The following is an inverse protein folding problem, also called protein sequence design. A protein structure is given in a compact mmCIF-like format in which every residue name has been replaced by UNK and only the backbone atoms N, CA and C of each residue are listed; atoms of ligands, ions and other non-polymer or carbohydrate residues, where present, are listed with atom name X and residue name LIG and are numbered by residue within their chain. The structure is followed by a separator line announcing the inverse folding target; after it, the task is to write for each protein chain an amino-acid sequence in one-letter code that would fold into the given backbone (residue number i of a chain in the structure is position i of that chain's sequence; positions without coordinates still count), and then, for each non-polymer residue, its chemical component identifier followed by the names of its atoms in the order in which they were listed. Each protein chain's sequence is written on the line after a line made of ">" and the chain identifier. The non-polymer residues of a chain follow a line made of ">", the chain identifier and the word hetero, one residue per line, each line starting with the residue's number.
data_IF_298673137155
#
_entry.id   IF_298673137155
#
_cell.length_a   1.000
_cell.length_b   1.000
_cell.length_c   1.000
_cell.angle_alpha   90.00
_cell.angle_beta   90.00
_cell.angle_gamma   90.00
#
_symmetry.space_group_name_H-M   'P 1'
#
loop_
_entity.id
_entity.type
_entity.pdbx_description
1 polymer ?
#
# COMPACT_ATOMS: atom_id res chain seq x y z
N UNK A 1 -17.39 -23.85 13.98
CA UNK A 1 -15.41 -23.38 13.84
C UNK A 1 -15.08 -23.80 15.14
N UNK A 2 -13.84 -24.13 15.07
CA UNK A 2 -12.75 -24.18 16.07
C UNK A 2 -12.29 -22.85 16.89
N UNK A 3 -12.55 -23.01 18.31
CA UNK A 3 -12.54 -22.43 18.79
C UNK A 3 -10.54 -21.81 18.90
N UNK A 4 -10.09 -20.88 18.13
CA UNK A 4 -8.45 -20.70 17.87
C UNK A 4 -7.88 -19.82 17.41
N UNK A 5 -6.98 -19.19 17.90
CA UNK A 5 -6.63 -17.93 17.28
C UNK A 5 -6.15 -18.62 15.75
N UNK A 6 -5.73 -17.71 14.66
CA UNK A 6 -4.75 -17.88 13.64
C UNK A 6 -4.02 -16.97 13.33
N UNK A 7 -2.82 -17.16 12.91
CA UNK A 7 -1.56 -16.33 12.43
C UNK A 7 -1.89 -15.76 11.20
N UNK A 8 -2.03 -14.20 11.05
CA UNK A 8 -2.70 -14.03 9.35
C UNK A 8 -1.32 -13.10 9.51
N UNK A 9 -0.33 -13.18 7.88
CA UNK A 9 0.76 -12.66 7.71
C UNK A 9 0.01 -12.03 6.42
N UNK A 10 0.74 -10.23 6.26
CA UNK A 10 0.40 -10.24 4.99
C UNK A 10 2.08 -9.30 4.26
N UNK A 11 2.31 -9.91 3.45
CA UNK A 11 3.60 -8.90 2.75
C UNK A 11 3.22 -8.56 1.64
N UNK A 12 3.94 -7.62 1.10
CA UNK A 12 4.00 -6.97 -0.72
C UNK A 12 5.55 -7.62 -0.68
N UNK A 13 6.04 -7.95 -2.21
CA UNK A 13 7.04 -8.31 -2.87
C UNK A 13 6.41 -7.84 -4.40
N UNK A 14 8.03 -7.67 -4.93
CA UNK A 14 8.20 -7.25 -6.28
C UNK A 14 8.23 -8.60 -6.91
N UNK A 15 7.41 -8.63 -8.18
CA UNK A 15 7.31 -10.23 -8.98
C UNK A 15 8.79 -10.34 -9.85
N UNK A 16 9.14 -11.90 -9.39
CA UNK A 16 10.71 -11.94 -9.63
C UNK A 16 10.32 -12.35 -11.16
N UNK A 17 11.41 -11.06 -11.87
CA UNK A 17 11.85 -11.73 -13.83
C UNK A 17 13.23 -11.53 -13.65
N UNK A 18 13.74 -12.70 -14.23
CA UNK A 18 15.26 -12.74 -14.83
C UNK A 18 15.98 -11.50 -15.44
N UNK A 19 16.31 -10.64 -14.66
CA UNK A 19 16.29 -9.28 -15.49
C UNK A 19 16.64 -8.12 -14.76
N UNK A 20 17.82 -7.22 -15.19
CA UNK A 20 18.60 -6.44 -14.47
C UNK A 20 17.98 -5.03 -14.92
N UNK A 21 17.31 -4.49 -13.61
CA UNK A 21 16.60 -3.24 -14.24
C UNK A 21 17.56 -1.80 -13.55
N UNK A 22 17.76 -0.85 -14.32
CA UNK A 22 18.58 0.44 -13.82
C UNK A 22 17.55 1.55 -14.20
N UNK A 23 17.17 2.49 -13.19
CA UNK A 23 16.31 3.42 -12.95
C UNK A 23 16.77 4.53 -12.21
N UNK A 24 16.77 5.86 -12.66
CA UNK A 24 16.72 6.81 -11.89
C UNK A 24 15.82 7.55 -11.21
N UNK A 25 14.75 7.01 -11.27
CA UNK A 25 13.49 7.34 -10.31
C UNK A 25 14.10 6.88 -8.68
N UNK A 26 13.67 7.33 -7.56
CA UNK A 26 13.14 6.70 -6.52
C UNK A 26 12.43 5.30 -6.43
N UNK A 27 12.36 4.49 -6.17
CA UNK A 27 12.67 3.41 -5.91
C UNK A 27 10.67 2.90 -4.98
N UNK A 28 9.64 3.62 -5.03
CA UNK A 28 8.89 3.15 -3.82
C UNK A 28 8.76 2.28 -3.21
N UNK A 29 9.40 2.73 -1.56
CA UNK A 29 9.53 1.40 -1.03
C UNK A 29 8.21 0.47 -0.77
N UNK A 30 8.82 -0.86 -0.58
CA UNK A 30 7.20 -1.98 -0.43
C UNK A 30 6.90 -2.21 0.76
N UNK A 31 5.79 -2.61 1.18
CA UNK A 31 4.70 -2.73 2.85
C UNK A 31 5.81 -3.72 3.41
N UNK A 32 6.27 -2.98 4.39
CA UNK A 32 6.97 -4.13 5.67
C UNK A 32 5.60 -5.23 5.84
N UNK A 33 6.56 -6.72 5.98
CA UNK A 33 5.36 -7.31 6.40
C UNK A 33 4.61 -7.33 7.81
N UNK A 34 3.43 -7.84 7.79
CA UNK A 34 2.33 -7.45 8.82
C UNK A 34 2.11 -9.02 9.57
N UNK A 35 2.02 -9.28 10.82
CA UNK A 35 1.70 -10.01 11.05
C UNK A 35 0.31 -9.80 12.23
N UNK A 36 -0.77 -10.28 12.67
CA UNK A 36 -1.88 -10.44 13.00
C UNK A 36 -2.64 -11.43 13.47
N UNK A 37 -2.58 -11.64 14.92
CA UNK A 37 -3.23 -13.13 15.60
C UNK A 37 -4.90 -12.54 15.49
N UNK A 38 -5.37 -13.38 14.91
CA UNK A 38 -6.85 -13.33 15.08
C UNK A 38 -7.31 -14.60 15.10
N UNK A 39 -8.74 -14.26 16.22
CA UNK A 39 -9.51 -15.09 16.50
C UNK A 39 -10.16 -15.75 15.29
N UNK A 40 -10.00 -17.29 15.35
CA UNK A 40 -10.99 -18.21 13.73
C UNK A 40 -12.56 -17.22 14.44
N UNK A 41 -12.98 -16.96 12.69
CA UNK A 41 -14.39 -16.51 12.61
C UNK A 41 -14.52 -15.15 13.45
N UNK A 42 -13.41 -14.57 13.93
CA UNK A 42 -13.41 -12.64 14.37
C UNK A 42 -12.67 -12.12 13.37
N UNK A 43 -13.24 -10.86 13.63
CA UNK A 43 -12.33 -9.33 12.65
C UNK A 43 -11.19 -9.11 13.63
N UNK A 44 -10.37 -8.57 13.09
CA UNK A 44 -9.21 -7.97 13.25
C UNK A 44 -9.12 -7.04 12.51
N UNK A 45 -8.53 -5.49 13.25
CA UNK A 45 -8.10 -3.99 12.25
C UNK A 45 -6.58 -3.80 12.94
N UNK A 46 -5.60 -3.50 11.98
CA UNK A 46 -4.58 -3.46 12.45
C UNK A 46 -4.63 -2.03 10.99
N UNK A 47 -4.50 -0.68 12.35
CA UNK A 47 -3.91 0.82 11.00
C UNK A 47 -2.87 1.23 11.77
N UNK A 48 -2.00 1.91 10.86
CA UNK A 48 -0.82 3.00 11.33
C UNK A 48 -0.91 3.70 10.05
N UNK A 49 -0.32 4.97 10.98
CA UNK A 49 -0.52 6.29 9.89
C UNK A 49 -0.16 7.69 10.28
N UNK A 50 0.48 8.87 9.98
CA UNK A 50 0.68 9.61 9.76
C UNK A 50 -0.04 11.19 9.46
N UNK A 51 -0.43 11.71 10.11
CA UNK A 51 -0.79 13.41 9.45
C UNK A 51 -0.03 14.11 9.32
N UNK A 52 0.66 14.73 7.50
CA UNK A 52 2.03 15.31 7.46
C UNK A 52 0.74 16.50 7.24
N UNK A 53 1.12 17.70 8.24
CA UNK A 53 0.79 18.82 7.79
C UNK A 53 1.76 19.66 6.45
N UNK A 54 1.09 19.96 5.48
CA UNK A 54 1.67 20.80 4.68
C UNK A 54 1.64 22.34 4.60
N UNK A 55 2.18 23.09 4.45
CA UNK A 55 2.56 24.85 4.29
C UNK A 55 2.80 25.28 2.66
N UNK A 56 1.90 25.77 1.92
CA UNK A 56 1.81 26.01 0.46
C UNK A 56 1.69 27.67 0.26
N UNK A 57 1.82 28.11 -0.72
CA UNK A 57 1.86 29.25 -1.44
C UNK A 57 0.65 29.26 -1.91
N UNK A 58 -0.48 30.17 -1.77
CA UNK A 58 -1.57 30.48 -3.04
C UNK A 58 -1.38 31.59 -3.30
N UNK A 59 -0.81 32.53 -3.17
CA UNK A 59 -0.83 34.07 -3.77
C UNK A 59 -0.11 34.70 -3.13
N UNK A 60 0.68 35.40 -4.29
CA UNK A 60 1.24 36.46 -3.98
C UNK A 60 1.48 37.47 -4.21
N UNK A 61 1.27 38.75 -3.81
CA UNK A 61 0.86 40.09 -4.12
C UNK A 61 1.72 40.78 -4.29
N UNK A 62 2.02 41.41 -5.66
CA UNK A 62 3.32 42.32 -5.48
C UNK A 62 2.47 43.62 -4.85
N UNK A 63 4.05 44.66 -4.39
CA UNK A 63 3.63 45.77 -3.88
C UNK A 63 3.20 46.58 -5.21
N UNK A 64 2.09 47.23 -4.69
CA UNK A 64 1.32 48.81 -5.80
C UNK A 64 1.96 49.83 -4.95
N UNK A 65 1.55 51.31 -6.05
CA UNK A 65 1.65 52.21 -5.33
C UNK A 65 0.61 52.62 -3.61
N UNK A 66 -0.20 51.91 -3.58
CA UNK A 66 -1.11 52.23 -2.56
C UNK A 66 -1.38 50.87 -1.67
N UNK A 67 -0.32 49.88 -1.95
CA UNK A 67 -0.82 48.29 -1.33
C UNK A 67 0.59 47.94 -1.40
N UNK A 68 0.53 47.34 0.16
CA UNK A 68 1.91 46.32 0.26
C UNK A 68 2.12 44.60 -0.22
N UNK A 69 3.20 44.02 -0.25
CA UNK A 69 3.36 43.08 -0.74
C UNK A 69 3.07 42.03 0.01
N UNK A 70 2.00 41.38 -0.12
CA UNK A 70 1.42 40.00 0.69
C UNK A 70 1.37 38.59 0.24
N UNK A 71 1.82 37.88 1.25
CA UNK A 71 1.97 36.17 0.37
C UNK A 71 0.90 35.40 2.04
N UNK A 72 -0.21 35.01 0.55
CA UNK A 72 -1.11 34.24 1.17
C UNK A 72 -0.52 32.61 1.51
N UNK A 73 -0.96 31.74 2.48
CA UNK A 73 -0.10 30.97 2.50
C UNK A 73 -2.03 29.75 3.05
N UNK A 74 -1.37 28.40 2.77
CA UNK A 74 -2.33 27.17 2.74
C UNK A 74 -1.83 26.79 3.65
N UNK A 75 -3.01 25.46 4.48
CA UNK A 75 -2.53 25.05 5.40
C UNK A 75 -3.32 23.65 4.93
N UNK A 76 -3.03 21.97 4.08
CA UNK A 76 -3.27 20.96 3.96
C UNK A 76 -2.81 19.57 4.63
N UNK A 77 -3.47 18.83 5.05
CA UNK A 77 -2.98 17.71 5.60
C UNK A 77 -3.00 16.08 5.14
N UNK A 78 -1.85 15.89 4.40
CA UNK A 78 -1.44 14.76 3.62
C UNK A 78 -1.18 13.66 4.49
N UNK A 79 -2.54 12.42 4.57
CA UNK A 79 -2.28 11.08 5.17
C UNK A 79 -1.30 10.14 4.24
N UNK A 80 -0.64 9.70 4.95
CA UNK A 80 0.44 8.91 4.58
C UNK A 80 0.14 7.56 5.64
N UNK A 81 -0.48 6.31 5.35
CA UNK A 81 -0.55 5.22 6.40
C UNK A 81 -1.56 4.07 6.03
N UNK A 82 -1.55 3.03 6.15
CA UNK A 82 -2.02 1.62 5.61
C UNK A 82 -2.61 1.32 7.23
N UNK A 83 -4.14 0.49 6.78
CA UNK A 83 -4.90 -0.14 6.97
C UNK A 83 -5.77 -1.43 6.94
N UNK A 84 -5.62 -2.68 7.64
CA UNK A 84 -6.12 -3.83 6.87
C UNK A 84 -6.52 -4.26 8.16
N UNK A 85 -7.96 -4.94 7.35
CA UNK A 85 -9.09 -5.66 8.36
C UNK A 85 -9.13 -6.91 7.40
N UNK A 86 -9.02 -7.44 8.55
CA UNK A 86 -9.40 -9.11 8.47
C UNK A 86 -10.24 -10.29 8.94
N UNK A 87 -10.90 -11.10 8.29
CA UNK A 87 -11.53 -12.16 9.07
C UNK A 87 -11.30 -13.59 8.74
N UNK A 88 -10.54 -14.57 9.09
CA UNK A 88 -10.05 -15.51 8.96
C UNK A 88 -11.25 -16.35 9.52
N UNK A 89 -11.72 -17.49 8.67
CA UNK A 89 -12.79 -18.72 9.01
C UNK A 89 -12.22 -20.08 8.47
N UNK A 90 -11.91 -20.42 9.34
CA UNK A 90 -10.92 -22.45 8.94
C UNK A 90 -11.98 -23.25 9.68
N UNK A 91 -12.43 -24.01 8.92
CA UNK A 91 -13.40 -25.13 9.41
C UNK A 91 -12.44 -26.15 10.37
N UNK A 92 -11.38 -26.43 10.23
CA UNK A 92 -10.34 -27.26 10.76
C UNK A 92 -9.50 -28.08 10.00
N UNK A 93 -8.65 -28.95 10.88
CA UNK A 93 -8.01 -30.14 9.96
C UNK A 93 -7.05 -29.53 8.71
N UNK A 94 -7.43 -29.89 7.71
CA UNK A 94 -6.28 -29.71 6.51
C UNK A 94 -7.42 -28.56 5.48
N UNK A 95 -7.83 -28.52 6.05
CA UNK A 95 -8.79 -27.76 4.88
C UNK A 95 -8.33 -25.97 5.06
N UNK A 96 -8.53 -25.31 3.97
CA UNK A 96 -8.29 -23.92 3.73
C UNK A 96 -9.39 -22.92 4.79
N UNK A 97 -8.24 -22.03 4.86
CA UNK A 97 -8.85 -21.05 5.57
C UNK A 97 -9.65 -19.76 4.38
N UNK A 98 -10.99 -19.45 4.89
CA UNK A 98 -11.34 -18.74 4.12
C UNK A 98 -11.31 -17.35 4.31
N UNK A 99 -10.73 -15.96 3.92
CA UNK A 99 -10.29 -15.10 4.29
C UNK A 99 -11.04 -13.61 3.65
N UNK A 100 -11.72 -13.09 4.92
CA UNK A 100 -12.18 -11.35 4.15
C UNK A 100 -11.12 -10.74 4.50
N UNK A 101 -10.61 -9.80 3.38
CA UNK A 101 -9.26 -9.15 3.42
C UNK A 101 -9.82 -7.79 3.21
N UNK A 102 -9.48 -6.23 4.01
CA UNK A 102 -9.51 -5.02 2.83
C UNK A 102 -8.22 -4.73 3.53
N UNK A 103 -7.99 -4.00 2.66
CA UNK A 103 -6.47 -3.04 2.67
C UNK A 103 -6.41 -2.04 1.63
N UNK A 104 -6.24 -0.88 2.80
CA UNK A 104 -6.42 0.35 2.30
C UNK A 104 -4.73 0.96 2.52
N UNK A 105 -4.37 2.00 1.35
CA UNK A 105 -2.85 2.32 1.57
C UNK A 105 -3.35 3.77 1.16
N UNK A 106 -2.34 4.63 1.75
CA UNK A 106 -2.16 6.07 1.37
C UNK A 106 -0.59 6.24 1.69
N UNK A 107 -0.08 6.96 0.23
CA UNK A 107 1.29 7.44 0.52
C UNK A 107 1.29 8.46 0.08
N UNK A 108 2.54 9.81 0.55
CA UNK A 108 2.80 11.13 -0.26
C UNK A 108 4.10 11.10 -0.84
N UNK A 109 4.49 11.25 -2.03
CA UNK A 109 5.43 11.56 -2.87
C UNK A 109 5.77 12.68 -2.92
N UNK A 110 6.86 13.44 -2.44
CA UNK A 110 7.29 14.72 -2.87
C UNK A 110 7.98 14.65 -3.90
N UNK A 111 7.62 16.03 -4.84
CA UNK A 111 7.71 16.32 -6.32
C UNK A 111 9.10 17.18 -6.04
N UNK A 112 10.50 17.16 -6.72
CA UNK A 112 11.31 18.43 -6.31
C UNK A 112 10.70 19.10 -7.76
N UNK A 113 10.53 20.50 -7.76
CA UNK A 113 10.26 21.09 -8.00
C UNK A 113 8.63 21.74 -8.49
N UNK A 114 7.62 21.09 -8.18
CA UNK A 114 6.17 21.07 -7.86
C UNK A 114 6.07 21.56 -6.44
N UNK A 115 5.17 22.55 -6.37
CA UNK A 115 4.09 23.42 -5.10
C UNK A 115 3.86 22.21 -4.34
N UNK A 116 2.98 20.96 -4.67
CA UNK A 116 1.89 20.14 -3.81
C UNK A 116 2.42 19.08 -4.48
N UNK A 117 2.88 18.11 -3.15
CA UNK A 117 3.26 16.58 -3.16
C UNK A 117 2.02 16.00 -3.41
N UNK A 118 2.40 14.80 -4.39
CA UNK A 118 1.15 13.71 -5.11
C UNK A 118 0.94 12.78 -3.72
N UNK A 119 -0.29 12.65 -3.22
CA UNK A 119 -1.27 11.59 -2.70
C UNK A 119 -1.16 10.41 -3.24
N UNK A 120 -0.87 8.91 -3.24
CA UNK A 120 -1.20 7.75 -3.63
C UNK A 120 -2.20 7.05 -2.97
N UNK A 121 -3.15 6.97 -3.09
CA UNK A 121 -4.65 5.83 -2.68
C UNK A 121 -4.49 4.87 -3.13
N UNK A 122 -4.39 3.40 -2.31
CA UNK A 122 -5.02 2.33 -2.92
C UNK A 122 -5.91 1.67 -1.92
N UNK A 123 -6.61 0.72 -2.52
CA UNK A 123 -8.07 0.07 -1.46
C UNK A 123 -8.43 -1.40 -2.50
N UNK A 124 -7.73 -2.33 -1.68
CA UNK A 124 -7.89 -3.87 -2.10
C UNK A 124 -8.88 -4.73 -1.00
N UNK A 125 -10.04 -5.03 -1.45
CA UNK A 125 -11.14 -5.32 -0.98
C UNK A 125 -11.24 -7.05 -1.48
N UNK A 126 -11.15 -7.99 -0.41
CA UNK A 126 -11.09 -9.45 -1.35
C UNK A 126 -11.65 -10.64 -0.29
N UNK A 127 -11.87 -11.62 -0.84
CA UNK A 127 -12.26 -12.74 -0.35
C UNK A 127 -11.36 -13.88 -0.76
N UNK A 128 -10.54 -14.49 0.00
CA UNK A 128 -9.53 -15.64 -0.68
C UNK A 128 -9.13 -16.75 -0.29
N UNK A 129 -9.09 -18.02 -0.62
CA UNK A 129 -8.89 -19.74 0.25
C UNK A 129 -7.20 -19.53 0.46
N UNK A 130 -7.11 -19.44 1.80
CA UNK A 130 -5.77 -19.67 1.59
C UNK A 130 -5.16 -21.08 2.88
N UNK A 131 -4.41 -22.17 1.97
CA UNK A 131 -3.89 -23.23 2.71
C UNK A 131 -3.18 -23.05 3.61
N UNK A 132 -3.55 -23.56 4.69
CA UNK A 132 -2.60 -23.14 6.11
C UNK A 132 -0.85 -23.35 5.95
N UNK A 133 0.22 -22.37 6.65
CA UNK A 133 1.21 -21.93 6.34
C UNK A 133 1.53 -21.53 4.47
N UNK A 134 1.01 -21.68 3.85
CA UNK A 134 1.30 -21.00 2.26
C UNK A 134 1.09 -19.90 1.67
N UNK A 135 1.92 -19.57 1.21
CA UNK A 135 1.56 -17.84 0.61
C UNK A 135 0.88 -18.08 -0.56
N UNK A 136 -0.35 -17.32 -0.45
CA UNK A 136 -1.53 -16.75 -1.57
C UNK A 136 -1.31 -15.89 -2.03
N UNK A 137 -1.44 -15.36 -3.48
CA UNK A 137 -1.50 -14.13 -4.05
C UNK A 137 -2.73 -13.54 -3.84
N UNK A 138 -3.25 -12.36 -3.40
CA UNK A 138 -4.37 -11.69 -3.47
C UNK A 138 -4.71 -10.66 -4.05
N UNK A 139 -3.49 -10.07 -4.76
CA UNK A 139 -3.88 -8.85 -6.10
C UNK A 139 -2.32 -8.60 -6.31
N UNK A 140 -2.42 -8.37 -7.45
CA UNK A 140 -1.16 -7.61 -8.32
C UNK A 140 -1.67 -6.28 -8.59
N UNK A 141 -0.27 -5.37 -8.51
CA UNK A 141 -0.47 -4.06 -9.05
C UNK A 141 0.99 -3.93 -9.88
N UNK A 142 0.89 -3.01 -10.66
CA UNK A 142 1.95 -2.34 -12.19
C UNK A 142 1.62 -3.07 -13.48
N UNK A 143 2.37 -2.90 -14.19
CA UNK A 143 2.16 -3.33 -15.43
C UNK A 143 3.53 -4.78 -15.91
N UNK A 144 2.63 -5.65 -16.62
CA UNK A 144 3.93 -6.70 -16.86
C UNK A 144 4.25 -6.18 -17.81
N UNK A 145 6.02 -5.87 -18.28
CA UNK A 145 6.58 -5.66 -19.65
C UNK A 145 6.31 -6.92 -20.63
N UNK A 146 5.74 -6.91 -21.71
CA UNK A 146 5.49 -8.38 -22.60
C UNK A 146 6.68 -9.24 -22.71
N UNK A 147 7.22 -10.02 -23.15
CA UNK A 147 8.63 -10.38 -24.28
C UNK A 147 8.70 -10.14 -25.23
N UNK A 148 10.14 -9.53 -25.47
CA UNK A 148 10.24 -9.12 -26.98
C UNK A 148 10.26 -7.83 -27.05
N UNK A 149 9.91 -7.12 -25.95
CA UNK A 149 9.50 -5.34 -26.30
C UNK A 149 10.32 -4.60 -25.27
N UNK A 150 11.39 -4.27 -26.16
CA UNK A 150 12.27 -3.33 -25.53
C UNK A 150 11.69 -2.02 -25.40
N UNK A 151 11.36 -0.86 -24.60
CA UNK A 151 10.60 0.55 -24.29
C UNK A 151 11.36 0.87 -23.33
N UNK A 152 12.25 2.20 -22.99
CA UNK A 152 12.79 3.03 -22.33
C UNK A 152 12.04 3.43 -21.27
N UNK A 153 11.05 3.24 -21.09
CA UNK A 153 9.81 3.73 -20.06
C UNK A 153 9.33 2.18 -19.41
N UNK A 154 9.13 1.25 -19.87
CA UNK A 154 9.12 0.18 -19.27
C UNK A 154 9.80 -0.51 -17.86
N UNK A 155 10.81 0.43 -18.12
CA UNK A 155 11.60 0.02 -16.68
C UNK A 155 11.62 0.30 -15.05
N UNK A 156 10.41 1.43 -14.94
CA UNK A 156 9.87 2.19 -14.38
C UNK A 156 9.00 1.32 -12.88
N UNK A 157 8.94 0.61 -12.61
CA UNK A 157 8.24 -0.34 -12.09
C UNK A 157 7.63 -2.29 -12.26
N UNK A 158 8.58 -2.79 -11.37
CA UNK A 158 8.45 -4.29 -11.66
C UNK A 158 6.60 -4.52 -10.93
N UNK A 159 5.59 -5.28 -11.60
CA UNK A 159 4.60 -5.36 -10.90
C UNK A 159 5.04 -6.01 -9.43
N UNK A 160 3.80 -5.50 -8.53
CA UNK A 160 3.97 -5.68 -7.08
C UNK A 160 2.80 -6.95 -6.90
N UNK A 161 3.39 -7.74 -5.87
CA UNK A 161 2.61 -8.91 -5.32
C UNK A 161 1.87 -8.78 -4.32
N UNK A 162 0.68 -8.33 -3.41
CA UNK A 162 0.14 -8.84 -2.38
C UNK A 162 -0.04 -9.69 -2.20
N UNK A 163 0.72 -10.68 -1.04
CA UNK A 163 0.45 -11.67 -0.51
C UNK A 163 0.51 -12.18 0.92
N UNK A 164 -0.87 -13.05 1.00
CA UNK A 164 -1.17 -13.67 2.34
C UNK A 164 -0.96 -14.85 2.57
N UNK A 165 -0.24 -14.95 4.22
CA UNK A 165 -0.60 -16.53 4.55
C UNK A 165 -1.43 -16.48 5.90
N UNK A 166 -2.14 -17.73 6.18
CA UNK A 166 -2.79 -18.18 7.64
C UNK A 166 -1.74 -19.57 7.91
N UNK A 167 -1.64 -19.04 9.26
CA UNK A 167 -1.07 -20.28 9.75
C UNK A 167 -1.64 -20.33 11.23
N UNK A 168 -1.69 -21.61 12.14
CA UNK A 168 -1.36 -21.74 13.61
C UNK A 168 -1.06 -21.14 14.15
N UNK A 169 -0.96 -20.52 15.30
CA UNK A 169 0.14 -19.84 16.42
C UNK A 169 0.71 -21.07 16.99
#
# INVERSE_FOLDING_TARGET
>A
MPVRDLVVELRQIEEGSAGYVVGTRPQAPLMAPQQLQVRNGSQARLSWGQAIPMQWVQSVNAAGPMTGAGVKQGLTWLQAGQTFIVRPRWPGGQQAASVDIEVQTASVEARPGAELPTQQRGEVVTTVQAPLGQWVTIARSGSSTPPGTYRSDAATQRPRLLQLRVSLP
#
